data_IF_568523778004
#
_entry.id   IF_568523778004
#
_cell.length_a   1.000
_cell.length_b   1.000
_cell.length_c   1.000
_cell.angle_alpha   90.00
_cell.angle_beta   90.00
_cell.angle_gamma   90.00
#
_symmetry.space_group_name_H-M   'P 1'
#
loop_
_entity.id
_entity.type
_entity.pdbx_description
1 polymer ?
#
# COMPACT_ATOMS: atom_id res chain seq x y z
N UNK A 1 -15.93 -13.70 -11.30
CA UNK A 1 -15.70 -12.03 -12.25
C UNK A 1 -13.90 -11.83 -11.06
N UNK A 2 -13.31 -11.58 -11.31
CA UNK A 2 -12.18 -11.22 -11.20
C UNK A 2 -12.55 -9.64 -10.71
N UNK A 3 -12.33 -8.92 -9.53
CA UNK A 3 -13.21 -7.53 -9.25
C UNK A 3 -11.73 -6.83 -9.37
N UNK A 4 -11.66 -5.96 -10.23
CA UNK A 4 -10.66 -4.98 -10.61
C UNK A 4 -10.07 -4.22 -9.41
N UNK A 5 -8.76 -4.44 -8.79
CA UNK A 5 -8.44 -3.74 -7.35
C UNK A 5 -7.06 -2.49 -7.79
N UNK A 6 -7.19 -1.38 -7.42
CA UNK A 6 -6.28 -0.58 -7.26
C UNK A 6 -5.50 -0.66 -6.20
N UNK A 7 -4.64 -0.74 -6.52
CA UNK A 7 -3.19 -1.09 -6.06
C UNK A 7 -2.14 0.69 -5.67
N UNK A 8 -1.76 0.84 -4.55
CA UNK A 8 -0.57 2.06 -4.20
C UNK A 8 0.73 0.41 -2.86
N UNK A 9 1.97 1.35 -3.77
CA UNK A 9 2.73 0.90 -3.06
C UNK A 9 3.60 1.99 -1.82
N UNK A 10 3.40 1.30 -0.22
CA UNK A 10 3.70 1.94 0.42
C UNK A 10 5.43 1.84 0.53
N UNK A 11 6.31 2.29 1.37
CA UNK A 11 7.95 2.49 0.95
C UNK A 11 8.05 3.35 2.60
N UNK A 12 9.02 2.64 2.77
CA UNK A 12 9.87 2.70 4.64
C UNK A 12 9.27 3.03 5.53
N UNK A 13 8.39 1.71 5.83
CA UNK A 13 7.81 0.89 6.87
C UNK A 13 8.38 0.75 8.07
N UNK A 14 8.32 1.07 8.99
CA UNK A 14 9.08 0.10 10.42
C UNK A 14 8.67 -0.92 10.61
N UNK A 15 9.67 -2.26 11.13
CA UNK A 15 9.69 -3.13 11.09
C UNK A 15 8.40 -3.85 12.11
N UNK A 16 8.61 -2.43 13.05
CA UNK A 16 8.00 -2.91 14.16
C UNK A 16 6.78 -2.13 14.25
N UNK A 17 6.12 -2.03 13.31
CA UNK A 17 4.83 -1.47 13.09
C UNK A 17 3.75 -2.60 12.87
N UNK A 18 2.60 -2.98 13.65
CA UNK A 18 1.52 -3.75 12.76
C UNK A 18 0.75 -3.77 12.01
N UNK A 19 0.51 -4.14 11.43
CA UNK A 19 -0.34 -4.72 10.37
C UNK A 19 -1.67 -3.78 10.73
N UNK A 20 -2.35 -3.81 11.59
CA UNK A 20 -3.60 -3.26 12.20
C UNK A 20 -3.81 -2.18 11.98
N UNK A 21 -2.24 -1.15 12.72
CA UNK A 21 -2.05 0.47 12.42
C UNK A 21 -2.12 0.59 10.97
N UNK A 22 -1.47 -0.26 9.93
CA UNK A 22 -1.11 0.43 8.81
C UNK A 22 -2.64 0.47 8.17
N UNK A 23 -3.76 -0.82 8.62
CA UNK A 23 -4.78 -0.94 8.20
C UNK A 23 -5.55 0.11 8.25
N UNK A 24 -5.68 1.07 10.01
CA UNK A 24 -6.19 1.66 10.50
C UNK A 24 -6.10 3.02 10.04
N UNK A 25 -4.87 3.33 9.54
CA UNK A 25 -4.37 4.67 8.76
C UNK A 25 -4.71 4.40 7.36
N UNK A 26 -4.98 3.56 6.36
CA UNK A 26 -5.52 3.65 5.51
C UNK A 26 -7.11 3.51 4.97
N UNK A 27 -7.80 2.87 6.09
CA UNK A 27 -8.93 3.23 6.15
C UNK A 27 -9.80 4.30 6.26
N UNK A 28 -8.77 5.57 6.98
CA UNK A 28 -9.47 6.78 6.86
C UNK A 28 -9.59 7.51 5.68
N UNK A 29 -9.39 6.28 4.10
CA UNK A 29 -9.07 7.25 3.19
C UNK A 29 -10.40 6.06 2.39
N UNK A 30 -10.72 5.45 2.81
CA UNK A 30 -12.00 4.29 2.06
C UNK A 30 -11.63 2.86 3.35
N UNK A 31 -12.40 1.90 2.95
CA UNK A 31 -12.46 0.57 2.79
C UNK A 31 -11.40 0.10 2.41
N UNK A 32 -10.09 -0.50 2.88
CA UNK A 32 -9.13 -1.50 2.14
C UNK A 32 -9.93 -2.47 2.46
N UNK A 33 -9.50 -3.41 0.94
CA UNK A 33 -9.63 -4.77 0.23
C UNK A 33 -8.68 -5.43 0.46
N UNK A 34 -7.45 -4.86 0.52
CA UNK A 34 -6.20 -5.76 1.13
C UNK A 34 -5.01 -4.98 1.36
N UNK A 35 -4.26 -6.24 2.45
CA UNK A 35 -3.11 -5.17 2.52
C UNK A 35 -1.63 -6.12 3.27
N UNK A 36 -0.95 -6.48 1.99
CA UNK A 36 0.08 -7.36 2.22
C UNK A 36 1.51 -6.41 2.38
N UNK A 37 2.32 -7.04 3.49
CA UNK A 37 3.43 -6.20 4.04
C UNK A 37 4.68 -7.21 4.03
N UNK A 38 5.09 -7.14 3.27
CA UNK A 38 6.56 -7.14 2.78
C UNK A 38 7.47 -7.56 4.53
N UNK A 39 7.53 -8.65 5.56
CA UNK A 39 8.45 -8.58 6.51
C UNK A 39 9.68 -9.30 6.30
N UNK A 40 9.67 -9.66 5.14
CA UNK A 40 11.18 -9.95 4.03
C UNK A 40 11.45 -9.70 2.95
N UNK A 41 12.64 -9.68 3.08
CA UNK A 41 13.23 -8.26 1.46
C UNK A 41 14.56 -9.09 1.49
N UNK A 42 14.66 -9.43 0.52
CA UNK A 42 16.12 -9.54 -0.42
C UNK A 42 16.69 -8.60 -0.67
N UNK A 43 16.42 -7.49 -0.99
CA UNK A 43 16.49 -6.20 -1.41
C UNK A 43 17.06 -5.20 -0.03
N UNK A 44 18.37 -5.12 -0.23
CA UNK A 44 19.22 -4.38 1.31
C UNK A 44 18.56 -2.89 1.56
N UNK A 45 18.07 -2.07 0.76
CA UNK A 45 16.97 -0.99 0.85
C UNK A 45 16.46 -0.96 1.72
N UNK A 46 15.49 -2.62 1.98
CA UNK A 46 14.58 -2.87 3.42
C UNK A 46 15.39 -3.94 4.16
N UNK A 47 16.52 -3.71 4.25
CA UNK A 47 17.47 -4.31 5.79
C UNK A 47 16.64 -3.93 6.71
N UNK A 48 16.25 -2.47 7.13
CA UNK A 48 16.10 -2.03 8.32
C UNK A 48 14.43 -1.35 8.40
N UNK A 49 14.25 -1.52 6.98
CA UNK A 49 12.36 -1.11 6.94
C UNK A 49 11.76 -2.36 6.12
N UNK A 50 10.02 -2.10 5.89
CA UNK A 50 9.78 -3.34 5.52
C UNK A 50 8.70 -2.39 3.70
N UNK A 51 8.44 -2.74 2.92
CA UNK A 51 7.29 -2.46 2.41
C UNK A 51 5.83 -2.58 1.76
N UNK A 52 5.04 -2.36 1.97
CA UNK A 52 3.38 -2.46 1.75
C UNK A 52 3.03 -2.39 0.28
N UNK A 53 1.68 -2.95 -0.24
CA UNK A 53 0.92 -3.30 -0.90
C UNK A 53 -0.69 -3.07 -0.09
N UNK A 54 -1.59 -1.58 -0.72
CA UNK A 54 -2.75 -1.60 -0.21
C UNK A 54 -3.53 -1.67 -1.75
N UNK A 55 -4.46 -2.38 -1.49
CA UNK A 55 -5.14 -2.56 -2.45
C UNK A 55 -7.22 -1.98 -2.07
N UNK A 56 -7.57 -0.82 -2.73
CA UNK A 56 -8.96 -0.46 -2.96
C UNK A 56 -9.86 -0.68 -3.94
N UNK A 57 -11.02 -1.15 -3.28
CA UNK A 57 -11.86 -1.51 -4.83
C UNK A 57 -12.02 -0.13 -5.51
N UNK A 58 -12.15 1.30 -5.55
CA UNK A 58 -11.88 2.27 -6.42
C UNK A 58 -10.75 3.04 -6.30
N UNK A 59 -10.57 3.66 -7.82
CA UNK A 59 -9.31 4.08 -7.90
C UNK A 59 -9.34 5.46 -7.03
N UNK A 60 -10.58 6.21 -6.70
CA UNK A 60 -10.44 7.85 -6.01
C UNK A 60 -9.90 7.51 -4.49
N UNK A 61 -10.21 6.53 -4.00
CA UNK A 61 -10.21 6.30 -2.56
C UNK A 61 -8.61 6.14 -2.53
N UNK A 62 -7.72 5.32 -3.58
CA UNK A 62 -6.17 5.45 -3.63
C UNK A 62 -5.38 6.72 -3.95
N UNK A 63 -6.22 7.24 -4.66
CA UNK A 63 -5.22 8.62 -4.88
C UNK A 63 -6.09 9.87 -3.72
N UNK A 64 -6.83 9.55 -3.05
CA UNK A 64 -6.84 10.20 -1.63
C UNK A 64 -6.45 9.87 -0.75
N UNK A 65 -5.67 8.57 -0.27
CA UNK A 65 -4.64 7.92 0.22
C UNK A 65 -3.52 8.54 -0.29
N UNK A 66 -3.21 8.12 -1.54
CA UNK A 66 -1.62 8.39 -1.50
C UNK A 66 -1.20 10.16 -1.64
N UNK A 67 -2.58 10.88 -1.66
CA UNK A 67 -2.21 12.30 -1.69
C UNK A 67 -2.05 13.01 -0.27
N UNK A 68 -2.77 12.27 0.79
CA UNK A 68 -3.07 12.24 1.98
C UNK A 68 -1.79 12.01 2.82
N UNK A 69 -1.25 11.16 2.46
CA UNK A 69 0.08 9.65 2.96
C UNK A 69 1.39 10.75 2.50
N UNK A 70 1.66 12.37 2.08
CA UNK A 70 2.82 12.48 1.70
C UNK A 70 4.01 12.58 2.76
N UNK A 71 3.15 12.20 4.12
CA UNK A 71 4.61 12.16 4.73
C UNK A 71 5.28 10.80 5.46
N UNK A 72 4.66 9.40 4.20
CA UNK A 72 5.19 8.70 4.03
C UNK A 72 5.75 8.58 2.72
N UNK A 73 7.01 8.04 2.11
CA UNK A 73 7.30 8.00 0.82
C UNK A 73 6.66 6.74 -0.01
N UNK A 74 5.12 7.07 -0.15
CA UNK A 74 3.92 6.34 -0.71
C UNK A 74 4.19 6.45 -2.52
N UNK A 75 4.93 5.90 -3.39
CA UNK A 75 4.75 5.73 -4.23
C UNK A 75 3.73 5.34 -5.42
N UNK A 76 3.41 5.93 -6.13
CA UNK A 76 2.12 6.43 -7.02
C UNK A 76 1.26 4.98 -7.37
N UNK A 77 0.06 4.99 -7.34
CA UNK A 77 -0.36 3.43 -8.22
C UNK A 77 0.65 2.54 -8.92
N UNK A 78 1.33 1.58 -8.55
CA UNK A 78 1.50 0.24 -10.06
C UNK A 78 0.61 0.14 -10.58
N UNK A 79 -0.19 1.12 -11.91
CA UNK A 79 -1.12 0.26 -12.38
C UNK A 79 -1.42 -1.14 -12.81
N UNK A 80 -2.15 -1.98 -12.63
CA UNK A 80 -1.69 -3.50 -12.80
C UNK A 80 -2.04 -3.36 -14.52
N UNK A 81 -0.74 -3.42 -15.15
CA UNK A 81 -1.13 -3.51 -16.02
C UNK A 81 -1.03 -5.13 -16.58
N UNK A 82 -2.38 -5.31 -16.44
CA UNK A 82 -2.78 -6.75 -17.11
C UNK A 82 -2.22 -6.84 -18.78
N UNK A 83 -1.10 -6.92 -19.22
CA UNK A 83 -1.34 -7.54 -20.56
C UNK A 83 -1.93 -8.42 -20.89
N UNK A 84 -2.90 -8.56 -22.14
CA UNK A 84 -3.70 -9.33 -22.41
C UNK A 84 -3.00 -10.08 -23.36
#
# INVERSE_FOLDING_TARGET
RQEQLYTTFVDNISRELPRSVLCDFFNVHGRVEDVYIAYKSKNEKYSDTSFAFVRYKHEYKLWRAVRMGKNMNIKSPTQCIIEM
#
